data_IF_043124190553
#
_entry.id   IF_043124190553
#
_cell.length_a   1.000
_cell.length_b   1.000
_cell.length_c   1.000
_cell.angle_alpha   90.00
_cell.angle_beta   90.00
_cell.angle_gamma   90.00
#
_symmetry.space_group_name_H-M   'P 1'
#
loop_
_entity.id
_entity.type
_entity.pdbx_description
1 polymer ?
#
# COMPACT_ATOMS: atom_id res chain seq x y z
N UNK A 1 22.12 1.52 45.04
CA UNK A 1 21.60 2.77 44.11
C UNK A 1 22.97 2.56 43.05
N UNK A 2 23.81 2.32 43.12
CA UNK A 2 24.84 2.39 42.32
C UNK A 2 24.55 1.32 41.10
N UNK A 3 24.33 0.22 41.73
CA UNK A 3 24.64 -0.93 40.41
C UNK A 3 23.13 -0.77 39.68
N UNK A 4 21.63 -0.13 39.67
CA UNK A 4 20.65 0.79 38.86
C UNK A 4 21.14 1.63 37.93
N UNK A 5 22.10 2.07 38.42
CA UNK A 5 22.76 3.16 37.54
C UNK A 5 23.43 2.44 36.53
N UNK A 6 24.20 1.63 36.77
CA UNK A 6 25.50 0.81 36.03
C UNK A 6 24.48 0.00 34.81
N UNK A 7 23.28 -0.33 35.50
CA UNK A 7 22.61 -1.64 34.50
C UNK A 7 22.00 -0.02 33.19
N UNK A 8 21.47 1.13 33.70
CA UNK A 8 20.54 1.74 32.57
C UNK A 8 21.99 2.48 31.90
N UNK A 9 23.09 2.50 32.24
CA UNK A 9 24.09 2.68 31.10
C UNK A 9 24.49 1.78 30.18
N UNK A 10 24.42 0.53 31.10
CA UNK A 10 24.70 -0.41 29.67
C UNK A 10 23.68 -0.32 29.03
N UNK A 11 22.64 -0.59 29.17
CA UNK A 11 21.52 -0.50 28.24
C UNK A 11 21.44 0.70 27.43
N UNK A 12 21.57 1.47 27.79
CA UNK A 12 21.86 2.74 26.70
C UNK A 12 22.87 2.60 25.70
N UNK A 13 23.91 1.80 26.37
CA UNK A 13 25.48 1.91 25.30
C UNK A 13 25.00 0.67 24.59
N UNK A 14 24.05 -0.32 24.60
CA UNK A 14 23.38 -1.59 24.11
C UNK A 14 22.51 -1.10 23.17
N UNK A 15 21.53 0.53 23.25
CA UNK A 15 20.81 0.91 22.37
C UNK A 15 21.80 1.97 21.05
N UNK A 16 22.59 2.12 21.70
CA UNK A 16 23.34 2.90 20.88
C UNK A 16 24.25 2.26 19.65
N UNK A 17 24.44 0.90 20.27
CA UNK A 17 25.16 -0.12 18.82
C UNK A 17 23.82 -1.05 18.22
N UNK A 18 23.09 -1.53 18.51
CA UNK A 18 22.11 -2.46 18.21
C UNK A 18 20.51 -1.69 17.80
N UNK A 19 20.47 -1.30 16.39
CA UNK A 19 19.04 -0.99 15.89
C UNK A 19 17.78 -2.04 16.64
N UNK A 20 17.29 -1.28 17.44
CA UNK A 20 15.46 -2.08 17.22
C UNK A 20 15.73 -3.06 18.63
N UNK A 21 16.78 -2.39 19.91
CA UNK A 21 16.42 -2.92 20.95
C UNK A 21 15.36 -1.76 21.90
N UNK A 22 14.91 -1.80 22.21
CA UNK A 22 13.50 -1.96 23.05
C UNK A 22 13.95 -1.53 24.44
N UNK A 23 12.77 -0.95 24.99
CA UNK A 23 12.97 -0.35 26.61
C UNK A 23 11.39 -0.78 27.33
N UNK A 24 11.14 -0.71 28.33
CA UNK A 24 9.93 -0.60 28.77
C UNK A 24 8.74 -0.47 28.58
N UNK A 25 9.15 0.86 27.64
CA UNK A 25 8.28 1.90 27.28
C UNK A 25 8.29 2.00 25.92
N UNK A 26 8.60 0.79 25.19
CA UNK A 26 8.39 0.91 23.33
C UNK A 26 6.98 1.07 22.96
N UNK A 27 6.30 1.69 22.35
CA UNK A 27 5.77 1.68 21.62
C UNK A 27 5.01 0.54 20.56
N UNK A 28 4.08 -0.15 20.59
CA UNK A 28 3.70 -1.37 19.73
C UNK A 28 3.98 -1.01 18.48
N UNK A 29 3.61 0.21 17.77
CA UNK A 29 4.11 1.30 16.54
C UNK A 29 5.82 0.79 16.37
N UNK A 30 6.14 1.04 17.26
CA UNK A 30 7.74 1.10 17.10
C UNK A 30 8.48 -0.19 16.71
N UNK A 31 7.89 -0.99 17.58
CA UNK A 31 7.96 -2.41 17.54
C UNK A 31 7.92 -3.09 16.12
N UNK A 32 6.61 -2.79 16.13
CA UNK A 32 6.13 -3.50 14.50
C UNK A 32 6.81 -3.14 13.15
N UNK A 33 6.75 -2.25 13.72
CA UNK A 33 8.19 -1.19 12.64
C UNK A 33 9.72 -1.67 12.72
N UNK A 34 10.00 -1.83 13.67
CA UNK A 34 11.31 -2.91 13.62
C UNK A 34 11.18 -3.90 13.20
N UNK A 35 10.20 -4.91 13.52
CA UNK A 35 10.17 -6.56 12.85
C UNK A 35 9.80 -6.52 10.97
N UNK A 36 9.13 -5.36 10.79
CA UNK A 36 8.93 -5.10 9.16
C UNK A 36 10.10 -4.83 9.03
N UNK A 37 10.98 -4.22 9.15
CA UNK A 37 12.27 -3.85 8.73
C UNK A 37 13.91 -5.14 8.98
N UNK A 38 13.17 -5.87 9.57
CA UNK A 38 13.88 -7.19 9.85
C UNK A 38 13.48 -8.06 9.03
N UNK A 39 12.23 -8.09 8.76
CA UNK A 39 11.73 -9.30 8.01
C UNK A 39 12.24 -8.98 6.55
N UNK A 40 11.79 -8.03 5.91
CA UNK A 40 12.40 -7.10 4.69
C UNK A 40 14.05 -7.23 4.88
N UNK A 41 14.59 -7.06 5.12
CA UNK A 41 16.38 -7.09 5.18
C UNK A 41 16.89 -8.49 5.04
N UNK A 42 15.99 -9.44 6.21
CA UNK A 42 15.93 -10.93 5.59
C UNK A 42 15.96 -11.46 4.46
N UNK A 43 14.55 -10.98 3.48
CA UNK A 43 14.04 -10.98 2.03
C UNK A 43 15.32 -10.56 1.25
N UNK A 44 15.77 -9.34 1.48
CA UNK A 44 17.02 -9.00 0.28
C UNK A 44 18.56 -9.49 0.83
N UNK A 45 18.89 -10.19 2.14
CA UNK A 45 20.09 -10.47 2.59
C UNK A 45 20.22 -12.20 1.92
N UNK A 46 19.11 -12.58 1.79
CA UNK A 46 19.21 -13.92 1.30
C UNK A 46 18.71 -14.57 0.39
N UNK A 47 19.50 -14.64 -0.53
CA UNK A 47 19.36 -14.94 -2.36
C UNK A 47 18.25 -16.39 -2.43
N UNK A 48 18.11 -16.98 -1.85
CA UNK A 48 16.83 -18.15 -1.84
C UNK A 48 15.65 -17.81 -1.61
N UNK A 49 15.69 -16.50 -0.41
CA UNK A 49 14.42 -16.02 -0.37
C UNK A 49 13.97 -15.16 -0.78
N UNK A 50 15.12 -14.35 -1.05
CA UNK A 50 14.47 -12.98 -2.84
C UNK A 50 14.26 -13.64 -3.97
N UNK A 51 14.65 -14.59 -4.24
CA UNK A 51 13.95 -15.32 -5.56
C UNK A 51 12.86 -16.50 -5.19
N UNK A 52 12.72 -16.68 -3.83
CA UNK A 52 11.69 -17.42 -3.75
C UNK A 52 10.07 -16.17 -4.07
N UNK A 53 10.17 -14.98 -3.23
CA UNK A 53 9.48 -14.01 -3.04
C UNK A 53 9.14 -13.40 -4.86
N UNK A 54 10.44 -13.70 -5.43
CA UNK A 54 10.27 -12.66 -6.78
C UNK A 54 9.66 -14.19 -7.92
N UNK A 55 9.04 -15.13 -7.56
CA UNK A 55 8.44 -16.47 -8.31
C UNK A 55 7.08 -15.99 -7.97
N UNK A 56 6.76 -16.09 -6.64
CA UNK A 56 5.55 -15.87 -6.15
C UNK A 56 4.49 -14.48 -6.78
N UNK A 57 5.48 -13.50 -6.79
CA UNK A 57 5.03 -12.37 -7.38
C UNK A 57 5.29 -12.41 -9.16
N UNK A 58 5.86 -12.76 -9.20
CA UNK A 58 5.95 -13.10 -11.09
C UNK A 58 6.46 -11.76 -11.80
N UNK A 59 8.09 -11.22 -11.04
CA UNK A 59 8.49 -10.26 -11.10
C UNK A 59 9.73 -10.23 -11.10
N UNK A 60 10.85 -9.79 -11.97
CA UNK A 60 12.62 -9.88 -11.54
C UNK A 60 12.88 -9.62 -10.59
N UNK A 61 14.05 -10.52 -9.66
CA UNK A 61 15.02 -10.60 -8.86
C UNK A 61 14.64 -9.33 -7.96
N UNK A 62 15.42 -8.12 -9.52
CA UNK A 62 15.79 -6.69 -8.93
C UNK A 62 14.82 -5.81 -8.73
N UNK A 63 13.42 -6.20 -9.36
CA UNK A 63 12.31 -5.29 -8.98
C UNK A 63 11.81 -5.38 -7.57
N UNK A 64 11.76 -6.74 -7.43
CA UNK A 64 11.43 -7.36 -5.81
C UNK A 64 12.49 -6.72 -4.70
N UNK A 65 13.82 -6.59 -5.03
CA UNK A 65 14.43 -6.68 -4.50
C UNK A 65 14.33 -5.08 -4.26
N UNK A 66 14.26 -4.38 -5.38
CA UNK A 66 14.09 -2.40 -5.18
C UNK A 66 12.97 -2.31 -4.44
N UNK A 67 11.61 -3.09 -4.49
CA UNK A 67 10.24 -3.32 -4.12
C UNK A 67 10.62 -3.01 -2.07
N UNK A 68 11.21 -4.50 -1.80
CA UNK A 68 11.58 -4.57 -0.71
C UNK A 68 12.54 -3.56 -0.09
N UNK A 69 13.09 -2.79 -0.70
CA UNK A 69 13.83 -1.84 0.39
C UNK A 69 12.82 -0.19 0.51
N UNK A 70 12.26 -0.12 -0.88
CA UNK A 70 11.27 0.69 -0.85
C UNK A 70 10.57 0.79 0.63
N UNK A 71 9.76 -0.42 0.68
CA UNK A 71 8.95 -0.38 1.70
C UNK A 71 9.78 -0.73 2.77
N UNK A 72 10.85 -0.57 3.52
CA UNK A 72 11.87 -0.11 4.40
C UNK A 72 11.75 1.25 4.66
N UNK A 73 11.56 1.98 3.08
CA UNK A 73 11.98 3.54 3.93
C UNK A 73 10.52 4.31 3.95
N UNK A 74 9.58 3.56 3.51
CA UNK A 74 7.66 4.03 3.35
C UNK A 74 7.29 3.10 4.63
N UNK A 75 7.05 2.11 4.55
CA UNK A 75 6.45 0.89 5.54
C UNK A 75 7.00 0.80 7.43
N UNK A 76 7.43 1.82 7.90
CA UNK A 76 7.84 1.74 9.61
C UNK A 76 6.33 2.58 9.97
N UNK A 77 5.60 2.86 9.19
CA UNK A 77 4.17 3.62 9.44
C UNK A 77 4.50 5.28 10.07
N UNK A 78 3.60 5.89 9.96
CA UNK A 78 3.29 7.30 10.68
C UNK A 78 3.33 6.93 12.15
N UNK A 79 4.44 7.53 12.93
CA UNK A 79 3.78 7.49 14.53
C UNK A 79 2.27 6.95 14.77
N UNK A 80 1.88 6.41 15.27
CA UNK A 80 0.52 6.29 15.79
C UNK A 80 -0.04 7.65 16.02
N UNK A 81 -1.09 8.27 15.03
CA UNK A 81 -1.62 9.23 15.36
C UNK A 81 -1.70 9.76 16.81
N UNK A 82 -1.22 10.70 17.71
CA UNK A 82 -1.89 10.61 18.76
C UNK A 82 -3.42 11.05 18.84
N UNK A 83 -3.91 10.12 19.34
CA UNK A 83 -5.49 10.06 19.26
C UNK A 83 -6.21 11.52 18.82
N UNK A 84 -6.09 11.85 17.47
CA UNK A 84 -6.91 13.60 16.84
C UNK A 84 -8.21 12.66 16.84
N UNK A 85 -8.63 12.76 18.37
CA UNK A 85 -10.21 13.33 19.17
C UNK A 85 -11.43 12.92 17.70
N UNK A 86 -11.91 11.83 17.10
CA UNK A 86 -13.12 11.81 16.66
C UNK A 86 -13.39 12.96 15.42
N UNK A 87 -12.72 14.05 15.55
CA UNK A 87 -12.95 14.93 14.43
C UNK A 87 -12.41 14.96 13.11
N UNK A 88 -11.06 14.60 13.11
CA UNK A 88 -10.64 14.63 11.63
C UNK A 88 -11.34 13.33 11.10
N UNK A 89 -11.86 12.02 11.91
CA UNK A 89 -12.67 10.85 10.90
C UNK A 89 -13.81 11.52 10.66
N UNK A 90 -14.78 12.48 10.99
CA UNK A 90 -15.43 12.89 10.68
C UNK A 90 -15.49 14.09 9.77
N UNK A 91 -14.38 14.43 9.41
CA UNK A 91 -14.33 15.54 8.13
C UNK A 91 -13.74 14.75 7.13
N UNK A 92 -12.80 13.60 7.33
CA UNK A 92 -13.06 12.80 6.44
C UNK A 92 -14.19 11.99 5.41
N UNK A 93 -15.08 11.70 6.23
CA UNK A 93 -16.37 11.55 5.93
C UNK A 93 -17.31 12.25 5.23
N UNK A 94 -16.88 13.98 5.90
CA UNK A 94 -17.88 14.71 5.04
C UNK A 94 -17.65 15.09 3.86
N UNK A 95 -16.14 15.18 3.83
CA UNK A 95 -15.14 14.80 2.45
C UNK A 95 -15.62 14.22 1.47
N UNK A 96 -15.54 12.56 2.06
CA UNK A 96 -16.18 11.76 1.20
C UNK A 96 -17.22 12.18 0.08
N UNK A 97 -18.78 12.00 1.32
CA UNK A 97 -19.88 12.60 1.02
C UNK A 97 -20.03 13.68 0.17
N UNK A 98 -18.95 14.74 0.12
CA UNK A 98 -19.08 15.45 -0.48
C UNK A 98 -18.61 15.38 -1.73
N UNK A 99 -17.80 14.41 -2.03
CA UNK A 99 -16.96 13.92 -3.63
C UNK A 99 -17.53 13.13 -4.05
N UNK A 100 -18.82 12.17 -3.34
CA UNK A 100 -19.44 11.38 -3.88
C UNK A 100 -21.39 11.95 -4.26
N UNK A 101 -21.47 13.36 -3.54
CA UNK A 101 -22.53 14.21 -3.96
C UNK A 101 -21.96 14.73 -4.91
N UNK A 102 -20.60 15.26 -5.47
CA UNK A 102 -20.24 16.07 -6.78
C UNK A 102 -20.41 15.20 -7.63
N UNK A 103 -20.61 13.90 -8.00
CA UNK A 103 -20.55 12.44 -8.89
C UNK A 103 -21.94 12.79 -9.34
N UNK A 104 -22.71 14.24 -9.79
CA UNK A 104 -23.65 14.94 -10.41
C UNK A 104 -23.35 14.28 -11.92
N UNK A 105 -23.80 13.26 -12.16
CA UNK A 105 -24.26 12.92 -13.55
C UNK A 105 -24.08 13.74 -14.89
N UNK A 106 -23.23 12.97 -15.74
CA UNK A 106 -22.67 13.78 -16.78
C UNK A 106 -23.67 13.56 -17.84
N UNK A 107 -24.69 14.24 -17.89
CA UNK A 107 -25.80 14.92 -18.86
C UNK A 107 -25.11 14.57 -20.26
N UNK A 108 -24.97 13.58 -20.84
CA UNK A 108 -24.25 13.72 -21.85
C UNK A 108 -25.47 12.34 -23.21
N UNK A 109 -26.41 13.39 -24.02
CA UNK A 109 -27.52 12.91 -24.31
C UNK A 109 -27.01 11.25 -25.11
N UNK A 110 -27.88 10.63 -25.12
CA UNK A 110 -27.29 9.13 -25.43
C UNK A 110 -26.77 8.65 -26.76
N UNK A 111 -26.23 7.88 -27.30
CA UNK A 111 -26.07 7.77 -28.67
C UNK A 111 -26.99 7.16 -29.35
N UNK A 112 -27.27 8.17 -30.36
CA UNK A 112 -28.90 8.10 -31.22
C UNK A 112 -28.90 6.85 -31.58
N UNK A 113 -30.06 6.24 -31.40
CA UNK A 113 -30.23 4.28 -31.54
C UNK A 113 -30.15 4.19 -33.31
N UNK A 114 -29.49 3.26 -33.31
CA UNK A 114 -28.91 2.75 -34.82
C UNK A 114 -30.86 3.00 -35.77
N UNK A 115 -30.34 3.03 -36.44
CA UNK A 115 -32.26 2.97 -37.43
C UNK A 115 -32.47 1.67 -37.33
N UNK A 116 -34.13 1.21 -37.67
CA UNK A 116 -34.58 -0.11 -37.61
C UNK A 116 -34.09 -0.52 -38.24
N UNK A 117 -33.46 -0.29 -39.74
CA UNK A 117 -33.24 -1.51 -40.35
C UNK A 117 -31.50 -2.00 -40.85
N UNK A 118 -31.21 -1.54 -39.51
CA UNK A 118 -29.87 -1.52 -39.52
C UNK A 118 -29.74 -3.10 -39.60
N UNK A 119 -28.33 -3.98 -40.15
CA UNK A 119 -28.42 -5.31 -40.12
C UNK A 119 -27.73 -5.55 -38.60
N UNK A 120 -28.57 -6.51 -38.19
CA UNK A 120 -27.92 -6.30 -36.34
C UNK A 120 -26.56 -7.05 -36.43
N UNK A 121 -25.58 -6.24 -35.86
CA UNK A 121 -23.93 -6.92 -36.00
C UNK A 121 -24.70 -8.17 -34.54
N UNK A 122 -23.19 -8.86 -34.89
CA UNK A 122 -23.35 -10.10 -34.49
C UNK A 122 -22.65 -9.57 -32.39
N UNK A 123 -22.39 -10.81 -32.02
CA UNK A 123 -22.13 -10.26 -30.18
C UNK A 123 -20.49 -10.19 -30.25
N UNK A 124 -20.06 -10.06 -31.45
CA UNK A 124 -18.92 -9.00 -31.47
C UNK A 124 -18.84 -7.75 -32.03
N UNK A 125 -19.80 -7.53 -32.70
CA UNK A 125 -19.32 -5.81 -33.50
C UNK A 125 -19.26 -6.14 -34.98
N UNK A 126 -19.74 -7.30 -35.47
CA UNK A 126 -19.45 -7.14 -37.00
C UNK A 126 -20.85 -7.09 -37.58
N UNK A 127 -20.93 -6.43 -38.68
CA UNK A 127 -21.92 -6.53 -39.65
C UNK A 127 -21.63 -8.12 -40.68
N UNK A 128 -23.18 -8.37 -41.02
CA UNK A 128 -22.98 -9.78 -42.14
C UNK A 128 -22.26 -9.52 -43.10
N UNK A 129 -21.02 -8.49 -43.54
CA UNK A 129 -20.16 -8.20 -44.68
C UNK A 129 -18.83 -8.41 -44.22
N UNK A 130 -19.02 -9.12 -42.79
CA UNK A 130 -17.49 -8.91 -42.01
C UNK A 130 -16.24 -7.54 -41.73
N UNK A 131 -17.50 -6.59 -42.00
CA UNK A 131 -16.43 -5.42 -41.72
C UNK A 131 -17.36 -4.74 -39.70
N UNK A 132 -16.01 -4.20 -38.97
CA UNK A 132 -16.73 -3.62 -38.16
C UNK A 132 -17.51 -2.72 -38.34
N UNK A 133 -18.83 -3.01 -37.63
CA UNK A 133 -19.26 -1.55 -36.99
C UNK A 133 -18.89 -0.30 -36.96
N UNK A 134 -18.63 0.75 -38.19
CA UNK A 134 -18.50 2.11 -37.58
C UNK A 134 -19.75 2.35 -36.76
N UNK A 135 -19.32 3.21 -35.82
CA UNK A 135 -20.16 4.08 -34.98
C UNK A 135 -20.54 5.37 -35.64
#
# INVERSE_FOLDING_TARGET
MADKLRAQQNLEALQARYIGTGSADTAAAEWHANVARDTLASFVGHPPLLTYAAIGLGQSREQTRLQMIEQMAWGAGLPPAKKESKKEAEVKEEVKIKTEEEEVQYDWPPPPRPPKDAPKADKYGFGPDGQRARF
#
